data_IF_673086753270
#
_entry.id   IF_673086753270
#
_cell.length_a   1.000
_cell.length_b   1.000
_cell.length_c   1.000
_cell.angle_alpha   90.00
_cell.angle_beta   90.00
_cell.angle_gamma   90.00
#
_symmetry.space_group_name_H-M   'P 1'
#
loop_
_entity.id
_entity.type
_entity.pdbx_description
1 polymer ?
#
# COMPACT_ATOMS: atom_id res chain seq x y z
N UNK A 1 -14.89 5.39 -15.88
CA UNK A 1 -15.26 7.25 -14.89
C UNK A 1 -14.68 7.85 -16.27
N UNK A 2 -15.14 9.41 -16.50
CA UNK A 2 -14.93 9.97 -16.72
C UNK A 2 -13.87 10.86 -15.86
N UNK A 3 -12.71 11.53 -16.53
CA UNK A 3 -11.06 11.81 -16.44
C UNK A 3 -11.44 12.99 -15.27
N UNK A 4 -12.44 13.56 -14.89
CA UNK A 4 -12.85 14.89 -14.27
C UNK A 4 -11.99 15.82 -14.12
N UNK A 5 -11.53 16.14 -15.31
CA UNK A 5 -10.38 16.89 -16.21
C UNK A 5 -9.46 17.38 -15.08
N UNK A 6 -8.87 16.28 -14.59
CA UNK A 6 -7.32 16.68 -14.11
C UNK A 6 -6.54 15.15 -14.89
N UNK A 7 -4.89 15.68 -14.73
CA UNK A 7 -4.07 15.10 -15.13
C UNK A 7 -2.96 15.44 -14.76
N UNK A 8 -2.08 14.08 -14.24
CA UNK A 8 -0.86 14.46 -13.27
C UNK A 8 0.32 13.83 -14.47
N UNK A 9 1.10 14.47 -15.01
CA UNK A 9 2.38 14.14 -15.56
C UNK A 9 3.58 13.80 -14.82
N UNK A 10 3.70 12.83 -14.74
CA UNK A 10 5.39 11.90 -14.02
C UNK A 10 6.65 12.23 -15.01
N UNK A 11 7.90 12.50 -14.51
CA UNK A 11 8.52 12.36 -16.05
C UNK A 11 9.56 11.28 -15.02
N UNK A 12 10.90 10.71 -15.84
CA UNK A 12 11.28 9.72 -15.82
C UNK A 12 12.31 9.70 -14.33
N UNK A 13 12.01 11.33 -13.81
CA UNK A 13 13.10 11.18 -12.46
C UNK A 13 12.43 11.44 -11.31
N UNK A 14 10.84 10.82 -11.87
CA UNK A 14 10.31 10.32 -10.40
C UNK A 14 9.93 8.72 -10.31
N UNK A 15 9.72 8.70 -9.01
CA UNK A 15 9.74 6.85 -8.40
C UNK A 15 7.83 7.00 -8.83
N UNK A 16 7.44 6.18 -9.07
CA UNK A 16 6.14 5.42 -9.26
C UNK A 16 5.97 4.92 -8.25
N UNK A 17 6.53 4.40 -7.52
CA UNK A 17 6.62 3.69 -6.19
C UNK A 17 6.01 4.57 -4.84
N UNK A 18 6.74 5.87 -5.05
CA UNK A 18 6.66 6.90 -4.35
C UNK A 18 5.52 7.68 -4.65
N UNK A 19 4.93 7.53 -5.73
CA UNK A 19 3.52 8.08 -6.01
C UNK A 19 2.40 7.15 -5.49
N UNK A 20 2.75 5.91 -5.76
CA UNK A 20 1.44 5.33 -5.30
C UNK A 20 1.53 4.94 -3.82
N UNK A 21 2.72 5.60 -2.65
CA UNK A 21 2.86 5.54 -1.31
C UNK A 21 2.19 6.31 -0.90
N UNK A 22 2.72 7.71 -1.97
CA UNK A 22 1.69 9.25 -1.41
C UNK A 22 -0.07 9.08 -1.42
N UNK A 23 -0.13 8.40 -2.46
CA UNK A 23 -1.51 8.07 -2.71
C UNK A 23 -2.48 7.25 -1.38
N UNK A 24 -1.30 6.06 -0.86
CA UNK A 24 -2.17 4.96 -0.20
C UNK A 24 -2.07 6.10 1.17
N UNK A 25 -1.20 7.02 1.23
CA UNK A 25 -1.15 7.58 2.88
C UNK A 25 -2.29 8.28 2.75
N UNK A 26 -2.22 9.22 1.31
CA UNK A 26 -4.01 10.08 1.01
C UNK A 26 -4.98 9.85 1.53
N UNK A 27 -5.18 8.42 0.96
CA UNK A 27 -6.50 7.74 0.92
C UNK A 27 -7.03 7.33 2.13
N UNK A 28 -5.60 6.74 2.99
CA UNK A 28 -5.88 6.37 4.37
C UNK A 28 -5.89 7.45 5.67
N UNK A 29 -5.74 8.59 5.31
CA UNK A 29 -5.97 9.70 5.64
C UNK A 29 -7.45 10.45 5.43
N UNK A 30 -7.73 10.75 4.29
CA UNK A 30 -9.06 11.07 4.32
C UNK A 30 -10.49 10.19 3.85
N UNK A 31 -10.38 8.75 4.47
CA UNK A 31 -11.12 7.85 4.88
C UNK A 31 -12.21 8.51 5.50
N UNK A 32 -13.30 8.86 5.27
CA UNK A 32 -14.38 9.33 6.29
C UNK A 32 -15.02 8.27 7.43
N UNK A 33 -14.42 7.20 7.39
CA UNK A 33 -13.97 6.36 8.54
C UNK A 33 -15.66 5.50 8.54
N UNK A 34 -16.64 5.40 7.65
CA UNK A 34 -17.99 5.21 7.67
C UNK A 34 -17.95 3.30 7.54
N UNK A 35 -17.65 3.21 6.71
CA UNK A 35 -17.88 1.47 5.98
C UNK A 35 -16.00 1.12 6.18
N UNK A 36 -16.45 -0.58 7.08
CA UNK A 36 -15.29 -1.27 7.07
C UNK A 36 -14.17 -1.98 6.04
N UNK A 37 -14.72 -1.81 4.45
CA UNK A 37 -13.56 -2.14 3.53
C UNK A 37 -12.88 -1.08 3.28
N UNK A 38 -13.14 0.44 3.37
CA UNK A 38 -12.85 1.63 3.43
C UNK A 38 -11.98 1.92 4.71
N UNK A 39 -12.40 1.99 5.63
CA UNK A 39 -11.87 2.82 6.86
C UNK A 39 -10.53 1.46 7.86
N UNK A 40 -10.95 0.40 7.37
CA UNK A 40 -9.75 -0.60 7.88
C UNK A 40 -9.02 -0.93 6.63
N UNK A 41 -9.46 -1.16 5.63
CA UNK A 41 -8.56 -1.46 4.32
C UNK A 41 -7.58 -0.80 3.59
N UNK A 42 -7.66 1.07 4.02
CA UNK A 42 -7.44 1.82 3.53
C UNK A 42 -5.85 1.95 4.57
N UNK A 43 -6.07 1.57 5.80
CA UNK A 43 -4.88 1.90 6.83
C UNK A 43 -4.07 0.75 6.54
N UNK A 44 -5.02 -0.71 6.00
CA UNK A 44 -4.08 -1.81 5.86
C UNK A 44 -3.00 -1.49 4.50
N UNK A 45 -3.73 -0.96 3.35
CA UNK A 45 -3.43 -0.80 2.02
C UNK A 45 -1.91 0.42 2.53
N UNK A 46 -1.77 1.27 3.05
CA UNK A 46 -1.20 2.04 3.62
C UNK A 46 0.20 1.28 4.16
N UNK A 47 0.15 0.73 5.14
CA UNK A 47 0.93 -0.21 6.10
C UNK A 47 1.96 -1.42 5.05
N UNK A 48 1.30 -1.88 4.13
CA UNK A 48 1.26 -2.48 3.00
C UNK A 48 2.34 -2.24 2.15
N UNK A 49 1.99 -0.95 1.72
CA UNK A 49 2.59 0.35 0.57
C UNK A 49 4.12 0.21 1.78
N UNK A 50 4.00 0.53 2.80
CA UNK A 50 4.85 0.98 3.57
C UNK A 50 6.04 -0.04 3.77
N UNK A 51 5.60 -0.99 3.93
CA UNK A 51 6.45 -2.38 4.08
C UNK A 51 7.42 -2.33 3.11
N UNK A 52 6.54 -2.12 1.75
CA UNK A 52 7.55 -2.82 0.31
C UNK A 52 8.27 -1.75 -0.16
N UNK A 53 7.86 -0.41 0.21
CA UNK A 53 8.65 0.70 0.11
C UNK A 53 9.94 1.43 1.14
N UNK A 54 10.02 -0.28 2.42
CA UNK A 54 10.62 0.14 3.38
C UNK A 54 11.91 -0.87 3.08
N UNK A 55 11.58 -1.74 1.76
CA UNK A 55 12.78 -2.98 1.61
C UNK A 55 12.05 -4.41 2.36
N UNK A 56 10.90 -4.01 2.91
CA UNK A 56 10.71 -5.47 4.16
C UNK A 56 9.51 -6.17 3.12
N UNK A 57 9.27 -6.07 1.75
CA UNK A 57 8.41 -6.48 0.64
C UNK A 57 8.79 -8.51 0.86
N UNK A 58 7.61 -9.01 0.88
CA UNK A 58 8.08 -10.74 0.37
C UNK A 58 6.95 -10.95 -0.88
N UNK A 59 7.19 -11.85 -1.99
CA UNK A 59 5.79 -12.20 -2.52
C UNK A 59 4.76 -12.76 -1.90
N UNK A 60 4.70 -12.60 -1.32
CA UNK A 60 3.35 -13.18 -0.03
C UNK A 60 2.22 -12.00 0.27
N UNK A 61 3.15 -10.27 0.45
CA UNK A 61 2.97 -9.19 0.44
C UNK A 61 2.47 -8.36 -0.75
N UNK A 62 2.77 -8.89 -2.16
CA UNK A 62 2.16 -8.57 -3.07
C UNK A 62 0.65 -9.51 -3.44
N UNK A 63 0.62 -10.46 -3.13
CA UNK A 63 -0.98 -11.34 -3.67
C UNK A 63 -1.29 -10.72 -1.85
N UNK A 64 -1.33 -10.62 -1.04
CA UNK A 64 -2.10 -10.36 -0.09
C UNK A 64 -2.61 -8.90 -0.26
N UNK A 65 -1.35 -7.70 -0.68
CA UNK A 65 -2.28 -6.61 -1.09
C UNK A 65 -3.21 -6.40 -2.15
N UNK A 66 -3.09 -7.38 -3.17
CA UNK A 66 -3.56 -7.47 -4.43
C UNK A 66 -5.21 -7.63 -3.71
N UNK A 67 -5.21 -8.79 -2.79
CA UNK A 67 -6.24 -9.62 -2.37
C UNK A 67 -7.16 -8.02 -1.55
N UNK A 68 -6.39 -7.57 -0.64
CA UNK A 68 -6.92 -6.77 0.10
C UNK A 68 -7.18 -5.18 -1.13
N UNK A 69 -6.63 -4.63 -2.24
CA UNK A 69 -7.29 -3.83 -2.98
C UNK A 69 -8.37 -4.41 -3.51
N UNK A 70 -8.59 -5.58 -4.20
CA UNK A 70 -10.15 -6.12 -4.57
C UNK A 70 -11.13 -5.92 -3.86
N UNK A 71 -10.88 -5.77 -1.89
CA UNK A 71 -12.07 -6.04 -0.96
C UNK A 71 -12.12 -4.36 -0.87
N UNK A 72 -11.28 -3.84 -0.66
CA UNK A 72 -11.57 -2.31 -0.64
C UNK A 72 -12.08 -1.88 -2.00
N UNK A 73 -11.53 -1.96 -3.03
CA UNK A 73 -12.75 -1.72 -4.45
C UNK A 73 -14.20 -1.96 -4.70
N UNK A 74 -13.96 -3.33 -4.41
CA UNK A 74 -15.42 -3.93 -4.46
C UNK A 74 -16.70 -3.90 -3.52
N UNK A 75 -16.50 -3.52 -2.44
CA UNK A 75 -17.21 -4.21 -0.74
C UNK A 75 -16.85 -2.30 -0.41
N UNK A 76 -16.37 -1.29 -0.83
CA UNK A 76 -16.58 -0.18 -0.12
C UNK A 76 -17.98 0.74 -0.42
N UNK A 77 -18.33 1.50 0.42
CA UNK A 77 -20.22 1.71 0.57
C UNK A 77 -19.88 3.09 -0.84
N UNK A 78 -18.91 3.43 -1.01
CA UNK A 78 -18.76 4.56 -1.69
C UNK A 78 -17.48 4.91 -3.00
N UNK A 79 -17.42 6.32 -3.55
CA UNK A 79 -16.51 6.23 -4.63
C UNK A 79 -15.25 6.47 -4.43
N UNK A 80 -14.86 6.83 -3.16
CA UNK A 80 -13.55 6.99 -2.39
C UNK A 80 -13.08 5.87 -2.10
N UNK A 81 -13.97 5.25 -1.45
CA UNK A 81 -13.27 3.20 -1.11
C UNK A 81 -12.80 2.55 -2.07
N UNK A 82 -14.14 2.97 -2.90
CA UNK A 82 -13.78 2.24 -4.49
C UNK A 82 -12.87 2.95 -5.68
N UNK A 83 -12.16 4.03 -5.11
CA UNK A 83 -10.68 4.75 -6.01
C UNK A 83 -9.92 4.09 -5.25
N UNK A 84 -9.68 4.52 -3.86
CA UNK A 84 -8.37 4.05 -3.01
C UNK A 84 -7.34 2.88 -3.51
N UNK A 85 -7.94 1.92 -4.39
CA UNK A 85 -7.02 0.63 -4.34
C UNK A 85 -6.40 1.09 -5.92
N UNK A 86 -7.09 1.75 -6.47
CA UNK A 86 -6.59 2.16 -7.93
C UNK A 86 -5.27 2.31 -8.27
N UNK A 87 -4.48 3.28 -7.85
CA UNK A 87 -3.21 3.46 -8.25
C UNK A 87 -2.62 2.42 -7.35
N UNK A 88 -2.30 1.56 -6.53
CA UNK A 88 -1.53 0.09 -6.27
C UNK A 88 -1.57 -0.97 -7.67
N UNK A 89 -3.27 -1.19 -7.89
CA UNK A 89 -3.65 -2.25 -9.18
C UNK A 89 -3.10 -1.83 -10.08
N UNK A 90 -3.39 -0.55 -10.59
CA UNK A 90 -2.84 -0.32 -12.15
C UNK A 90 -1.72 0.04 -12.01
N UNK A 91 -0.71 0.05 -11.18
CA UNK A 91 0.98 0.02 -11.12
C UNK A 91 1.37 -1.42 -11.27
N UNK A 92 0.90 -2.13 -10.38
CA UNK A 92 0.97 -3.56 -9.89
C UNK A 92 0.83 -4.23 -11.34
N UNK A 93 -0.33 -4.00 -12.31
CA UNK A 93 -0.41 -4.20 -13.81
C UNK A 93 0.59 -4.18 -14.52
N UNK A 94 1.01 -2.78 -14.64
CA UNK A 94 1.49 -2.14 -15.81
C UNK A 94 2.90 -2.01 -15.25
N UNK A 95 3.32 -2.12 -14.15
CA UNK A 95 4.72 -1.64 -14.23
C UNK A 95 5.27 -2.96 -12.60
N UNK A 96 4.74 -4.46 -12.74
CA UNK A 96 5.02 -5.34 -11.53
C UNK A 96 6.44 -5.33 -11.64
N UNK A 97 7.73 -5.07 -12.14
CA UNK A 97 8.92 -4.96 -11.98
C UNK A 97 9.37 -3.79 -10.78
N UNK A 98 8.60 -2.80 -10.79
CA UNK A 98 8.92 -1.88 -9.55
C UNK A 98 9.18 -2.92 -8.15
N UNK A 99 7.90 -3.39 -7.95
CA UNK A 99 7.41 -4.43 -7.06
C UNK A 99 8.61 -5.27 -6.63
N UNK A 100 8.58 -5.44 -7.70
CA UNK A 100 10.02 -7.09 -7.52
C UNK A 100 11.28 -6.75 -7.31
N UNK A 101 11.92 -5.59 -7.29
CA UNK A 101 12.86 -4.73 -7.28
C UNK A 101 12.61 -4.62 -5.86
N UNK A 102 12.04 -4.56 -5.12
CA UNK A 102 11.76 -4.03 -3.56
C UNK A 102 10.93 -5.83 -2.53
N UNK A 103 11.28 -6.76 -3.30
CA UNK A 103 11.09 -8.13 -2.62
C UNK A 103 11.92 -9.12 -2.50
N UNK A 104 12.35 -9.40 -1.19
CA UNK A 104 13.29 -10.08 -0.53
C UNK A 104 13.28 -11.59 -1.15
N UNK A 105 14.06 -12.13 -1.37
CA UNK A 105 14.00 -13.69 -1.35
C UNK A 105 13.77 -14.34 -0.57
N UNK A 106 12.48 -14.53 0.59
CA UNK A 106 11.95 -15.36 1.73
C UNK A 106 10.76 -15.01 1.52
N UNK A 107 10.06 -15.73 1.87
CA UNK A 107 8.44 -16.41 2.20
C UNK A 107 8.19 -15.01 2.49
N UNK A 108 8.47 -14.75 3.90
CA UNK A 108 7.81 -13.44 4.43
C UNK A 108 8.80 -12.67 5.68
N UNK A 109 8.76 -11.43 5.48
CA UNK A 109 9.55 -10.34 6.55
C UNK A 109 7.98 -9.60 7.38
N UNK A 110 8.49 -9.85 8.72
CA UNK A 110 8.39 -8.72 9.71
C UNK A 110 7.79 -7.26 9.36
N UNK A 111 6.72 -6.94 9.57
CA UNK A 111 6.96 -5.20 8.98
C UNK A 111 7.23 -4.05 9.71
N UNK A 112 7.81 -5.32 11.37
CA UNK A 112 8.64 -4.02 12.14
C UNK A 112 10.18 -5.06 12.70
N UNK A 113 10.52 -3.67 13.26
CA UNK A 113 12.16 -4.49 13.91
C UNK A 113 12.06 -4.99 15.07
N UNK A 114 12.40 -6.05 14.95
CA UNK A 114 12.32 -7.12 15.64
C UNK A 114 13.28 -6.79 17.27
N UNK A 115 14.22 -6.34 16.82
CA UNK A 115 15.66 -6.07 17.47
C UNK A 115 14.87 -4.99 18.67
N UNK A 116 14.57 -3.98 17.51
CA UNK A 116 13.90 -2.57 18.33
C UNK A 116 12.69 -3.02 19.75
N UNK A 117 12.14 -4.26 18.85
CA UNK A 117 10.77 -4.56 19.96
C UNK A 117 11.19 -4.61 21.09
N UNK A 118 12.87 -5.79 21.24
CA UNK A 118 12.85 -6.07 22.41
C UNK A 118 13.73 -5.34 23.20
N UNK A 119 14.41 -3.91 22.62
CA UNK A 119 14.91 -3.24 23.01
C UNK A 119 14.49 -2.61 24.96
N UNK A 120 13.18 -2.12 24.92
CA UNK A 120 12.45 -2.14 26.24
C UNK A 120 12.77 -2.88 27.63
N UNK A 121 12.72 -4.37 26.74
CA UNK A 121 12.88 -5.59 27.73
C UNK A 121 14.83 -5.51 28.00
N UNK A 122 15.32 -5.94 27.07
CA UNK A 122 16.66 -5.50 27.36
C UNK A 122 17.25 -4.87 28.28
N UNK A 123 16.65 -4.14 28.32
CA UNK A 123 17.04 -2.40 29.13
C UNK A 123 16.58 -2.82 30.74
N UNK A 124 15.88 -3.70 30.84
CA UNK A 124 15.33 -4.17 32.17
C UNK A 124 16.05 -4.94 32.66
N UNK A 125 16.48 -5.86 32.13
CA UNK A 125 17.24 -7.36 32.68
C UNK A 125 19.04 -6.71 32.74
#
# INVERSE_FOLDING_TARGET
>A
LATGGSFIIFNHTRSILDVVHNFSHFFAHESCGFCTPCRVGTSLLKKQVDKIVEGHGSAGDIVALEELCQVIKNYSHCGLGQTAANPVLSTLERYPEIYQAMLKKISYEPGFDLDKSLETARRMA
#
